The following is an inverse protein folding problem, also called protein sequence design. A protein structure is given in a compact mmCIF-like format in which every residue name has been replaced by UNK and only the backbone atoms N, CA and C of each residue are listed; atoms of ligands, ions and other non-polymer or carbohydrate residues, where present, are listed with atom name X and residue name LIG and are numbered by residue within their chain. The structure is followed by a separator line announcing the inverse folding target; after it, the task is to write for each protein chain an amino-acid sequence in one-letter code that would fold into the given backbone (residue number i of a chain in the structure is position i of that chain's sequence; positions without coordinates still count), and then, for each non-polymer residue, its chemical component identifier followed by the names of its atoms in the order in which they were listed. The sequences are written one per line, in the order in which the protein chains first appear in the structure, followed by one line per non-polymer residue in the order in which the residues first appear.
data_IF_894136671575
#
_entry.id   IF_894136671575
#
_cell.length_a   1.000
_cell.length_b   1.000
_cell.length_c   1.000
_cell.angle_alpha   90.00
_cell.angle_beta   90.00
_cell.angle_gamma   90.00
#
_symmetry.space_group_name_H-M   'P 1'
#
loop_
_entity.id
_entity.type
_entity.pdbx_description
1 polymer ?
#
# COMPACT_ATOMS: atom_id res chain seq x y z
N UNK A 1 4.74 -8.14 5.53
CA UNK A 1 5.03 -8.62 4.51
C UNK A 1 4.97 -6.85 3.48
N UNK A 2 3.73 -6.66 3.47
CA UNK A 2 4.20 -5.28 2.82
C UNK A 2 4.61 -3.90 3.46
N UNK A 3 4.46 -4.11 5.03
CA UNK A 3 4.70 -3.53 6.64
C UNK A 3 6.65 -2.84 6.13
N UNK A 4 7.02 -3.96 5.70
CA UNK A 4 8.13 -3.80 5.72
C UNK A 4 8.98 -2.91 4.25
N UNK A 5 8.56 -2.41 3.48
CA UNK A 5 8.25 -1.71 2.83
C UNK A 5 7.31 -0.21 2.97
N UNK A 6 7.14 0.16 4.15
CA UNK A 6 6.06 0.66 4.59
C UNK A 6 4.86 1.43 4.15
N UNK A 7 5.21 1.75 2.88
CA UNK A 7 4.14 2.62 1.98
C UNK A 7 4.54 2.49 0.69
N UNK A 8 4.73 1.13 -0.46
CA UNK A 8 4.92 1.23 -1.96
C UNK A 8 4.11 1.96 -2.23
N UNK A 9 4.72 2.97 -3.58
CA UNK A 9 3.75 4.08 -4.60
C UNK A 9 2.41 2.81 -5.37
N UNK A 10 1.87 2.95 -5.20
CA UNK A 10 0.28 2.42 -6.19
C UNK A 10 -0.60 3.41 -6.95
N UNK A 11 -0.49 4.51 -7.61
CA UNK A 11 -1.20 5.65 -8.62
C UNK A 11 -1.70 4.70 -9.63
N UNK A 12 -1.00 3.65 -10.01
CA UNK A 12 -1.31 2.86 -11.09
C UNK A 12 -1.49 1.35 -10.05
N UNK A 13 -2.65 0.75 -10.10
CA UNK A 13 -2.72 -0.58 -9.70
C UNK A 13 -2.27 -1.61 -9.60
N UNK A 14 -2.35 -1.81 -11.51
CA UNK A 14 -1.20 -2.74 -11.90
C UNK A 14 0.40 -2.83 -11.55
N UNK A 15 0.96 -1.64 -11.60
CA UNK A 15 2.39 -1.24 -10.94
C UNK A 15 2.44 -1.88 -10.22
N UNK A 16 1.75 -1.54 -8.82
CA UNK A 16 2.17 -2.03 -7.84
C UNK A 16 2.19 -3.72 -7.36
N UNK A 17 1.67 -4.70 -8.16
CA UNK A 17 1.70 -5.95 -8.15
C UNK A 17 3.53 -6.18 -8.38
N UNK A 18 3.65 -5.26 -9.62
CA UNK A 18 5.13 -5.74 -10.35
C UNK A 18 5.99 -5.50 -9.53
N UNK A 19 5.51 -4.37 -8.63
CA UNK A 19 6.81 -3.65 -7.65
C UNK A 19 7.16 -4.55 -6.39
N UNK A 20 5.77 -5.25 -6.05
CA UNK A 20 5.99 -6.03 -5.16
C UNK A 20 6.77 -7.40 -5.73
N UNK A 21 6.08 -7.93 -6.85
CA UNK A 21 6.85 -9.02 -6.98
C UNK A 21 8.22 -9.18 -7.12
N UNK A 22 8.91 -7.98 -7.44
CA UNK A 22 10.73 -7.78 -7.69
C UNK A 22 11.20 -7.67 -6.88
N UNK A 23 10.34 -7.39 -5.47
CA UNK A 23 10.74 -7.09 -3.99
C UNK A 23 10.61 -8.11 -2.75
N UNK A 24 9.61 -8.39 -3.15
CA UNK A 24 9.54 -9.78 -1.93
C UNK A 24 9.36 -11.22 -2.52
N UNK A 25 10.24 -11.96 -2.20
CA UNK A 25 10.27 -13.16 -2.14
C UNK A 25 9.26 -14.32 -2.29
N UNK A 26 8.74 -14.60 -2.88
CA UNK A 26 7.36 -15.50 -3.28
C UNK A 26 6.25 -15.04 -3.18
N UNK A 27 6.12 -13.63 -3.45
CA UNK A 27 4.73 -12.71 -3.94
C UNK A 27 4.38 -13.43 -5.01
N UNK A 28 2.81 -13.35 -5.05
CA UNK A 28 1.51 -13.83 -5.63
C UNK A 28 0.50 -12.53 -5.94
N UNK A 29 -0.05 -12.24 -6.96
CA UNK A 29 -1.22 -11.37 -6.71
C UNK A 29 -2.64 -11.66 -5.67
N UNK A 30 -2.68 -13.23 -5.76
CA UNK A 30 -3.38 -13.98 -4.40
C UNK A 30 -3.02 -13.87 -3.28
N UNK A 31 -1.69 -13.25 -2.95
CA UNK A 31 -1.39 -12.88 -1.96
C UNK A 31 -1.86 -11.77 -1.24
N UNK A 32 -1.93 -10.90 -2.18
CA UNK A 32 -2.52 -9.62 -2.01
C UNK A 32 -4.16 -9.37 -2.11
N UNK A 33 -4.65 -9.44 -3.28
CA UNK A 33 -5.82 -9.14 -4.12
C UNK A 33 -6.68 -9.62 -2.68
N UNK A 34 -7.00 -10.86 -2.29
CA UNK A 34 -7.67 -11.06 -0.90
C UNK A 34 -7.87 -9.67 0.07
N UNK A 35 -6.36 -9.32 0.77
CA UNK A 35 -6.11 -8.91 1.67
C UNK A 35 -6.67 -7.39 1.12
N UNK A 36 -6.79 -7.07 -0.38
CA UNK A 36 -7.22 -5.44 -0.41
C UNK A 36 -9.07 -5.67 -0.48
N UNK A 37 -9.88 -6.85 -0.91
CA UNK A 37 -11.01 -6.84 -0.11
C UNK A 37 -11.25 -7.12 1.16
N UNK A 38 -10.40 -7.55 1.85
CA UNK A 38 -10.51 -7.82 3.13
C UNK A 38 -10.27 -6.58 4.18
N UNK A 39 -9.86 -5.76 3.35
CA UNK A 39 -9.41 -4.21 3.59
C UNK A 39 -8.32 -4.42 5.17
N UNK A 40 -7.48 -5.11 4.95
CA UNK A 40 -6.13 -5.61 5.61
C UNK A 40 -5.23 -4.67 5.03
N UNK A 41 -5.34 -4.32 3.69
CA UNK A 41 -4.12 -3.41 3.33
C UNK A 41 -5.19 -2.20 2.47
N UNK A 42 -4.58 -1.28 2.78
CA UNK A 42 -5.60 -0.21 1.77
C UNK A 42 -4.84 0.59 1.14
N UNK A 43 -5.61 1.29 -0.10
CA UNK A 43 -5.10 1.57 -1.01
C UNK A 43 -5.53 3.29 -1.13
N UNK A 44 -4.42 4.07 -0.61
CA UNK A 44 -4.76 5.25 -0.39
C UNK A 44 -3.79 6.34 -0.48
N UNK A 45 -4.09 8.08 -0.74
CA UNK A 45 -3.04 8.85 0.22
C UNK A 45 -1.83 8.75 0.89
N UNK A 46 -1.21 8.88 0.62
CA UNK A 46 -0.03 8.70 2.04
C UNK A 46 1.08 9.50 1.67
N UNK A 47 2.64 8.82 1.06
CA UNK A 47 3.33 9.78 0.97
C UNK A 47 3.67 10.83 -0.21
N UNK A 48 4.08 11.70 0.14
CA UNK A 48 3.90 12.81 -0.92
C UNK A 48 2.90 13.06 -1.98
N UNK A 49 1.54 12.76 -0.53
CA UNK A 49 0.52 13.03 -1.61
C UNK A 49 0.26 12.36 -2.89
N UNK A 50 0.80 10.92 -2.99
CA UNK A 50 0.63 9.92 -3.81
C UNK A 50 -0.57 8.77 -3.36
N UNK A 51 -0.45 7.90 -4.33
CA UNK A 51 -1.01 6.82 -4.07
C UNK A 51 -0.63 5.59 -3.36
N UNK A 52 -0.99 5.16 -2.52
CA UNK A 52 0.39 4.08 -1.88
C UNK A 52 -0.47 3.07 -1.24
N UNK A 53 0.13 1.30 -1.20
CA UNK A 53 -0.38 0.48 -0.71
C UNK A 53 0.17 0.20 0.80
N UNK A 54 -0.66 0.44 1.93
CA UNK A 54 -0.30 0.22 3.43
C UNK A 54 -1.37 -0.75 4.42
N UNK A 55 -0.21 -1.63 4.74
CA UNK A 55 -1.47 -2.34 6.23
C UNK A 55 -2.12 -1.79 6.53
N UNK A 56 -3.53 -1.88 7.23
CA UNK A 56 -4.51 -1.10 7.60
C UNK A 56 -4.17 -0.60 8.70
N UNK A 57 -3.41 -0.98 9.58
CA UNK A 57 -3.16 -0.61 11.12
C UNK A 57 -1.47 0.85 10.95
N UNK A 58 -1.01 0.31 9.80
CA UNK A 58 0.43 0.88 9.82
C UNK A 58 -0.35 2.66 9.02
N UNK A 59 -1.14 2.15 7.99
CA UNK A 59 -2.20 3.22 7.44
C UNK A 59 -2.84 4.16 8.42
N UNK A 60 -3.38 3.49 9.52
CA UNK A 60 -4.52 4.92 10.60
C UNK A 60 -3.42 5.21 11.37
N UNK A 61 -2.14 4.76 11.38
CA UNK A 61 -0.75 5.64 12.40
C UNK A 61 -0.18 6.28 11.73
N UNK A 62 -0.14 5.97 9.87
CA UNK A 62 0.81 7.14 9.21
C UNK A 62 -0.23 7.81 8.91
N UNK A 63 -1.96 7.63 8.35
CA UNK A 63 -2.61 8.86 8.06
C UNK A 63 -2.61 10.24 8.09
N UNK A 64 -2.83 10.47 9.94
CA UNK A 64 -2.65 12.01 9.98
C UNK A 64 -1.62 12.95 9.48
N UNK A 65 -0.33 12.56 9.36
CA UNK A 65 0.67 12.83 8.94
C UNK A 65 0.89 13.48 7.53
N UNK A 66 0.38 13.49 6.68
CA UNK A 66 0.29 14.03 5.72
C UNK A 66 -1.35 14.37 5.11
N UNK A 67 -2.09 14.20 6.20
CA UNK A 67 -4.40 14.78 5.75
C UNK A 67 -4.11 16.31 5.81
N UNK A 68 -3.14 16.98 6.27
CA UNK A 68 -3.12 18.72 5.65
C UNK A 68 -3.10 18.88 4.60
N UNK A 69 -1.98 18.10 3.69
CA UNK A 69 -1.86 18.63 2.53
C UNK A 69 -2.42 17.33 1.53
N UNK A 70 -3.10 16.72 1.81
CA UNK A 70 -4.01 15.84 0.70
C UNK A 70 -5.24 16.53 0.20
N UNK A 71 -5.48 16.90 -0.69
CA UNK A 71 -6.79 17.18 -1.60
C UNK A 71 -7.80 16.46 -1.67
#
# INVERSE_FOLDING_TARGET
MIGRLVAPQAQEPNWAYVGLWCRIHAFTQSRLTPRLKDRQVVRSGLLRSTQHLAAADDFRRQRPLPQPTLV
#
